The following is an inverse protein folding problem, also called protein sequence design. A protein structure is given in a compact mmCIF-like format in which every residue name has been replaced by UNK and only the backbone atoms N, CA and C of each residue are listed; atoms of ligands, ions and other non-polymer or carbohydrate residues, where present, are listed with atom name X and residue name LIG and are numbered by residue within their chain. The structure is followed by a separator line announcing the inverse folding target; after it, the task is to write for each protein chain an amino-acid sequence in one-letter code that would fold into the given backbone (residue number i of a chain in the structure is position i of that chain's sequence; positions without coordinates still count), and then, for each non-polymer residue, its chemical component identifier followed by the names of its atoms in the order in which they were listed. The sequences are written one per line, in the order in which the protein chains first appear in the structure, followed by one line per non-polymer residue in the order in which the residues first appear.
data_IF_689467409990
#
_entry.id   IF_689467409990
#
_cell.length_a   1.000
_cell.length_b   1.000
_cell.length_c   1.000
_cell.angle_alpha   90.00
_cell.angle_beta   90.00
_cell.angle_gamma   90.00
#
_symmetry.space_group_name_H-M   'P 1'
#
loop_
_entity.id
_entity.type
_entity.pdbx_description
1 polymer ?
#
# COMPACT_ATOMS: atom_id res chain seq x y z
N UNK A 1 -9.53 34.67 25.40
CA UNK A 1 -9.83 32.59 25.66
C UNK A 1 -10.84 33.17 26.74
N UNK A 2 -11.94 32.37 26.39
CA UNK A 2 -13.10 31.71 27.29
C UNK A 2 -12.96 30.66 27.47
N UNK A 3 -12.48 30.24 28.71
CA UNK A 3 -13.25 29.34 29.31
C UNK A 3 -14.84 29.20 29.40
N UNK A 4 -15.59 28.51 28.66
CA UNK A 4 -16.96 28.40 29.32
C UNK A 4 -17.22 27.01 29.77
N UNK A 5 -17.79 27.34 31.13
CA UNK A 5 -18.03 25.95 31.80
C UNK A 5 -19.76 26.34 31.32
N UNK A 6 -19.68 25.40 30.47
CA UNK A 6 -21.04 25.47 29.62
C UNK A 6 -22.35 24.69 29.51
N UNK A 7 -22.92 25.05 29.45
CA UNK A 7 -24.30 24.06 28.59
C UNK A 7 -24.07 23.23 27.83
N UNK A 8 -23.95 21.61 27.72
CA UNK A 8 -24.16 21.28 26.83
C UNK A 8 -24.36 21.31 25.12
N UNK A 9 -24.37 22.65 24.61
CA UNK A 9 -24.80 23.25 22.98
C UNK A 9 -24.27 24.03 22.74
N UNK A 10 -22.99 24.76 23.55
CA UNK A 10 -21.91 25.92 23.17
C UNK A 10 -20.79 25.35 23.27
N UNK A 11 -20.15 23.84 23.87
CA UNK A 11 -18.84 23.76 23.64
C UNK A 11 -18.16 23.99 22.21
N UNK A 12 -17.28 24.59 22.55
CA UNK A 12 -16.34 25.15 21.78
C UNK A 12 -15.25 23.62 21.08
N UNK A 13 -15.17 23.14 20.30
CA UNK A 13 -14.57 21.67 20.02
C UNK A 13 -12.96 21.89 19.62
N UNK A 14 -12.04 21.34 20.06
CA UNK A 14 -10.82 21.58 19.16
C UNK A 14 -11.09 21.04 17.45
N UNK A 15 -10.23 22.11 16.86
CA UNK A 15 -10.83 21.92 15.17
C UNK A 15 -9.76 23.10 14.85
N UNK A 16 -9.13 22.77 13.66
CA UNK A 16 -8.49 23.20 12.28
C UNK A 16 -9.50 23.83 11.48
N UNK A 17 -9.28 25.25 10.89
CA UNK A 17 -10.16 25.61 9.83
C UNK A 17 -9.60 26.60 9.36
N UNK A 18 -10.34 27.04 8.14
CA UNK A 18 -9.64 28.28 6.95
C UNK A 18 -9.88 29.80 7.57
N UNK A 19 -9.26 30.50 7.53
CA UNK A 19 -9.54 31.55 7.38
C UNK A 19 -10.60 32.30 6.31
N UNK A 20 -11.41 32.91 6.54
CA UNK A 20 -12.50 33.40 5.05
C UNK A 20 -12.06 34.71 5.42
N UNK A 21 -11.54 35.66 6.10
CA UNK A 21 -11.25 36.96 6.17
C UNK A 21 -9.92 37.65 5.45
N UNK A 22 -9.95 38.49 4.99
CA UNK A 22 -8.88 39.27 4.64
C UNK A 22 -7.33 39.89 5.65
N UNK A 23 -7.87 39.58 6.73
CA UNK A 23 -6.92 40.02 7.75
C UNK A 23 -5.98 39.78 7.29
N UNK A 24 -4.43 40.33 7.56
CA UNK A 24 -3.04 40.26 7.68
C UNK A 24 -2.49 40.31 9.10
N UNK A 25 -1.57 39.69 9.40
CA UNK A 25 -0.46 39.52 10.83
C UNK A 25 1.02 39.68 9.81
N UNK A 26 1.69 40.96 10.03
CA UNK A 26 2.88 41.47 9.82
C UNK A 26 2.72 41.31 8.03
N UNK A 27 1.75 41.88 7.56
CA UNK A 27 1.73 41.60 5.68
C UNK A 27 1.38 40.28 5.32
N UNK A 28 1.24 39.24 6.31
CA UNK A 28 0.62 38.01 5.88
C UNK A 28 -0.81 37.58 6.07
N UNK A 29 -1.37 37.43 5.26
CA UNK A 29 -2.20 36.47 5.17
C UNK A 29 -2.86 35.60 6.19
N UNK A 30 -3.92 35.75 6.81
CA UNK A 30 -4.17 34.44 7.82
C UNK A 30 -4.99 33.36 7.00
N UNK A 31 -3.87 32.29 7.03
CA UNK A 31 -4.46 31.11 5.88
C UNK A 31 -5.82 30.12 6.83
N UNK A 32 -5.06 29.68 7.72
CA UNK A 32 -5.72 28.68 9.18
C UNK A 32 -5.11 29.03 10.15
N UNK A 33 -6.26 28.50 11.29
CA UNK A 33 -6.44 29.12 12.18
C UNK A 33 -6.87 27.24 12.77
N UNK A 34 -6.05 27.46 14.61
CA UNK A 34 -6.48 26.20 15.48
C UNK A 34 -7.35 26.56 17.00
N UNK A 35 -8.18 26.06 17.11
CA UNK A 35 -9.10 26.54 18.53
C UNK A 35 -8.51 25.59 19.22
N UNK A 36 -8.17 25.63 19.89
CA UNK A 36 -8.24 24.53 21.46
C UNK A 36 -8.71 24.86 23.11
N UNK A 37 -9.67 24.56 23.22
CA UNK A 37 -10.73 24.88 24.34
C UNK A 37 -9.65 24.43 25.24
N UNK A 38 -9.34 25.49 26.46
CA UNK A 38 -8.38 25.78 27.93
C UNK A 38 -9.21 24.91 28.79
N UNK A 39 -10.18 24.03 28.62
CA UNK A 39 -11.01 23.10 29.91
C UNK A 39 -10.73 21.65 29.47
N UNK A 40 -10.00 21.31 28.62
CA UNK A 40 -9.62 20.14 27.86
C UNK A 40 -9.28 19.09 29.20
N UNK A 41 -8.85 19.22 29.91
CA UNK A 41 -8.34 18.37 30.96
C UNK A 41 -9.65 17.93 32.09
N UNK A 42 -10.18 18.83 31.95
CA UNK A 42 -12.06 18.74 32.93
C UNK A 42 -12.73 17.61 32.10
N UNK A 43 -12.62 17.70 31.06
CA UNK A 43 -13.49 16.28 30.41
C UNK A 43 -12.14 15.26 30.37
N UNK A 44 -11.22 15.05 30.57
CA UNK A 44 -10.89 13.52 30.63
C UNK A 44 -10.03 13.60 29.50
N UNK A 45 -9.43 14.34 28.48
CA UNK A 45 -9.08 14.75 26.79
C UNK A 45 -7.38 15.25 27.57
N UNK A 46 -6.40 14.76 26.91
CA UNK A 46 -5.27 15.21 26.85
C UNK A 46 -4.90 16.67 25.48
N UNK A 47 -4.77 17.90 26.22
CA UNK A 47 -4.49 18.81 25.92
C UNK A 47 -3.72 18.32 24.78
N UNK A 48 -2.41 18.18 25.04
CA UNK A 48 -1.43 17.85 24.60
C UNK A 48 -1.89 17.01 23.27
N UNK A 49 -2.21 15.67 23.12
CA UNK A 49 -2.85 15.41 22.18
C UNK A 49 -3.79 16.29 20.97
N UNK A 50 -4.99 16.82 21.52
CA UNK A 50 -5.56 17.44 20.95
C UNK A 50 -4.64 18.76 20.19
N UNK A 51 -3.94 19.85 21.02
CA UNK A 51 -3.00 20.28 20.32
C UNK A 51 -2.34 19.62 18.88
N UNK A 52 -1.80 19.26 19.62
CA UNK A 52 -0.69 18.40 18.25
C UNK A 52 -2.06 17.76 17.00
N UNK A 53 -2.89 17.05 17.35
CA UNK A 53 -3.80 16.62 16.77
C UNK A 53 -4.09 17.60 15.44
N UNK A 54 -4.76 18.86 15.85
CA UNK A 54 -5.16 20.10 15.50
C UNK A 54 -4.12 20.29 14.66
N UNK A 55 -2.95 20.73 15.24
CA UNK A 55 -1.55 21.05 14.43
C UNK A 55 -1.49 20.11 13.58
N UNK A 56 -1.39 18.94 13.48
CA UNK A 56 -1.26 18.16 12.18
C UNK A 56 -1.92 18.27 11.03
N UNK A 57 -3.37 18.69 11.35
CA UNK A 57 -4.27 19.63 10.12
C UNK A 57 -3.85 20.49 9.52
N UNK A 58 -2.63 20.98 9.95
CA UNK A 58 -1.87 22.27 9.18
C UNK A 58 -1.12 21.87 8.35
N UNK A 59 -0.41 20.83 8.74
CA UNK A 59 0.53 19.66 7.46
C UNK A 59 -0.24 18.80 6.70
N UNK A 60 -1.39 18.99 6.32
CA UNK A 60 -2.22 18.47 5.94
C UNK A 60 -2.94 16.89 6.01
N UNK A 61 -2.38 16.67 7.05
CA UNK A 61 -2.96 15.27 7.49
C UNK A 61 -4.71 15.18 7.97
N UNK A 62 -5.14 13.87 7.38
CA UNK A 62 -6.80 13.95 7.59
C UNK A 62 -7.17 13.20 9.00
N UNK A 63 -8.19 13.29 9.09
CA UNK A 63 -8.47 12.50 10.47
C UNK A 63 -8.88 11.11 9.85
N UNK A 64 -8.31 10.09 10.96
CA UNK A 64 -8.05 8.69 10.59
C UNK A 64 -9.72 8.25 11.55
N UNK A 65 -10.54 8.68 12.30
CA UNK A 65 -11.17 7.96 12.83
C UNK A 65 -12.74 8.08 12.35
N UNK A 66 -14.02 8.04 12.28
CA UNK A 66 -14.83 7.53 11.78
C UNK A 66 -15.98 8.23 12.36
N UNK A 67 -16.63 9.36 11.35
CA UNK A 67 -17.89 9.86 12.24
C UNK A 67 -19.28 9.33 11.24
N UNK A 68 -19.38 8.09 11.99
CA UNK A 68 -20.42 7.59 11.44
C UNK A 68 -21.30 6.96 13.31
N UNK A 69 -22.73 7.01 12.84
CA UNK A 69 -23.22 6.66 13.98
C UNK A 69 -23.48 4.87 13.89
N UNK A 70 -22.40 4.24 13.38
CA UNK A 70 -21.85 2.42 13.47
C UNK A 70 -21.49 2.65 14.42
N UNK A 71 -21.57 2.06 16.17
CA UNK A 71 -21.30 1.76 16.98
C UNK A 71 -20.21 0.40 16.66
N UNK A 72 -18.57 0.88 17.10
CA UNK A 72 -17.74 -0.42 17.20
C UNK A 72 -16.73 -0.38 15.87
N UNK A 73 -16.85 0.73 14.99
CA UNK A 73 -15.79 0.46 13.73
C UNK A 73 -14.57 1.43 14.28
N UNK A 74 -13.61 1.30 14.10
CA UNK A 74 -12.14 1.69 14.87
C UNK A 74 -11.47 1.50 13.52
N UNK A 75 -10.96 2.05 12.84
CA UNK A 75 -10.32 1.48 11.28
C UNK A 75 -8.60 1.41 11.78
N UNK A 76 -8.50 2.51 12.59
CA UNK A 76 -6.63 2.67 12.82
C UNK A 76 -6.67 2.68 14.34
N UNK A 77 -7.61 3.29 15.15
CA UNK A 77 -7.20 3.46 16.94
C UNK A 77 -6.30 4.25 17.35
N UNK A 78 -5.64 3.99 18.54
CA UNK A 78 -4.65 4.34 19.03
C UNK A 78 -2.85 3.95 18.24
N UNK A 79 -3.24 3.59 17.21
CA UNK A 79 -1.83 3.89 16.44
C UNK A 79 -1.52 5.24 15.71
N UNK A 80 -2.50 5.98 15.74
CA UNK A 80 -2.04 7.39 14.84
C UNK A 80 -2.77 8.50 15.70
N UNK A 81 -2.31 9.42 16.09
CA UNK A 81 -2.64 10.43 16.91
C UNK A 81 -3.88 11.47 16.16
N UNK A 82 -4.28 11.19 14.41
CA UNK A 82 -5.54 11.68 13.95
C UNK A 82 -6.42 10.83 13.75
N UNK A 83 -6.44 9.53 14.77
CA UNK A 83 -7.35 9.09 14.68
C UNK A 83 -7.92 8.43 15.93
N UNK A 84 -6.99 8.77 16.89
CA UNK A 84 -7.09 9.11 18.42
C UNK A 84 -6.23 10.17 19.41
N UNK A 85 -6.68 10.97 19.21
CA UNK A 85 -5.90 11.51 20.14
C UNK A 85 -5.86 10.98 21.63
N UNK A 86 -4.40 10.83 22.07
CA UNK A 86 -4.58 10.40 23.87
C UNK A 86 -3.62 11.30 24.39
N UNK A 87 -3.76 11.15 25.88
CA UNK A 87 -3.17 11.63 26.75
C UNK A 87 -1.42 11.72 26.41
N UNK A 88 -1.10 10.34 25.93
CA UNK A 88 0.11 10.53 25.63
C UNK A 88 0.33 10.57 24.13
N UNK A 89 1.63 10.95 23.26
CA UNK A 89 1.53 11.04 22.36
C UNK A 89 2.04 10.02 21.35
N UNK A 90 1.16 9.91 20.37
CA UNK A 90 1.20 8.30 19.49
C UNK A 90 2.14 9.47 18.14
N UNK A 91 3.03 8.51 17.21
CA UNK A 91 3.17 8.38 15.97
C UNK A 91 1.98 8.93 15.25
N UNK A 92 1.68 9.17 14.16
CA UNK A 92 1.01 9.47 13.00
C UNK A 92 1.72 7.87 11.78
N UNK A 93 0.96 7.47 11.56
CA UNK A 93 1.33 6.49 10.89
C UNK A 93 2.67 6.90 9.78
N UNK A 94 3.81 5.60 9.31
CA UNK A 94 4.90 5.92 8.83
C UNK A 94 4.04 6.59 7.24
N UNK A 95 3.26 6.13 6.59
CA UNK A 95 2.94 6.49 5.08
C UNK A 95 2.40 8.27 5.47
N UNK A 96 1.69 8.62 6.38
CA UNK A 96 1.73 10.03 6.46
C UNK A 96 2.57 10.98 6.93
N UNK A 97 3.65 10.28 7.72
CA UNK A 97 4.91 10.73 8.31
C UNK A 97 5.46 11.26 6.65
N UNK A 98 5.87 10.09 5.66
CA UNK A 98 6.35 10.35 4.65
C UNK A 98 5.55 10.99 3.72
N UNK A 99 4.35 11.05 3.74
CA UNK A 99 3.49 11.41 2.31
C UNK A 99 3.38 13.08 2.32
N UNK A 100 2.81 13.24 3.82
CA UNK A 100 2.60 14.81 3.88
C UNK A 100 3.48 15.29 4.46
N UNK A 101 4.83 15.10 5.42
CA UNK A 101 5.54 15.59 5.81
C UNK A 101 6.95 15.54 4.94
N UNK A 102 7.07 14.66 4.05
CA UNK A 102 8.87 14.32 3.29
C UNK A 102 9.53 14.07 4.37
N UNK A 103 9.17 13.42 5.94
CA UNK A 103 10.23 13.45 6.75
C UNK A 103 11.23 11.69 6.39
N UNK A 104 10.83 11.10 5.71
CA UNK A 104 11.59 10.32 4.88
C UNK A 104 11.01 9.64 3.73
N UNK A 105 11.58 9.25 3.21
CA UNK A 105 11.02 7.83 1.97
C UNK A 105 10.86 6.61 2.72
N UNK A 106 9.92 5.57 2.13
CA UNK A 106 8.96 4.23 2.73
C UNK A 106 9.44 3.42 1.37
N UNK A 107 10.65 2.30 1.13
CA UNK A 107 11.10 1.16 0.22
C UNK A 107 9.82 1.14 -0.30
N UNK A 108 9.51 0.37 -1.47
CA UNK A 108 8.64 -0.40 -1.98
C UNK A 108 8.71 -1.93 -2.36
N UNK A 109 8.01 -2.82 -1.87
CA UNK A 109 8.49 -4.17 -2.29
C UNK A 109 7.26 -4.84 -2.95
N UNK A 110 7.86 -5.55 -4.21
CA UNK A 110 6.69 -6.14 -4.91
C UNK A 110 6.90 -7.62 -4.93
N UNK A 111 7.71 -8.52 -4.57
CA UNK A 111 8.15 -9.71 -4.64
C UNK A 111 8.43 -9.99 -3.15
N UNK A 112 8.51 -11.96 -2.96
CA UNK A 112 8.92 -12.32 -1.71
C UNK A 112 10.24 -12.02 -1.28
N UNK A 113 10.45 -11.53 -0.07
CA UNK A 113 11.42 -11.23 0.58
C UNK A 113 12.35 -11.63 1.69
N UNK A 114 13.34 -12.57 1.91
CA UNK A 114 13.38 -12.70 3.41
C UNK A 114 14.15 -11.97 3.92
N UNK A 115 14.33 -12.17 5.60
CA UNK A 115 15.18 -11.38 6.19
C UNK A 115 14.94 -9.65 6.28
N UNK A 116 14.07 -9.58 5.94
CA UNK A 116 13.48 -7.93 5.92
C UNK A 116 14.39 -7.63 7.14
N UNK A 117 13.75 -6.19 7.50
CA UNK A 117 14.43 -5.50 8.93
C UNK A 117 14.35 -3.91 8.61
N UNK A 118 13.59 -3.91 9.75
CA UNK A 118 12.86 -2.07 10.16
C UNK A 118 13.19 -1.66 11.15
N UNK A 119 13.48 -0.70 11.42
CA UNK A 119 13.49 0.29 12.51
C UNK A 119 12.53 0.76 13.30
N UNK A 120 12.58 0.74 14.38
CA UNK A 120 11.23 1.28 15.17
C UNK A 120 11.31 2.97 15.22
N UNK A 121 9.67 3.38 15.12
CA UNK A 121 8.86 4.80 14.89
C UNK A 121 10.13 5.47 15.82
N UNK A 122 10.34 5.13 16.89
CA UNK A 122 11.28 5.63 18.26
C UNK A 122 12.63 5.64 18.05
N UNK A 123 12.70 4.97 16.87
CA UNK A 123 14.17 5.37 17.11
C UNK A 123 15.07 6.51 16.53
N UNK A 124 15.89 6.55 17.59
CA UNK A 124 17.05 7.98 17.26
C UNK A 124 18.00 7.61 16.48
N UNK A 125 18.68 6.47 16.01
CA UNK A 125 19.68 6.26 14.63
C UNK A 125 19.79 6.70 13.73
N UNK A 126 20.85 7.37 13.52
CA UNK A 126 20.86 8.86 12.25
C UNK A 126 20.29 8.01 11.40
N UNK A 127 20.91 7.08 10.81
CA UNK A 127 20.62 5.95 9.65
C UNK A 127 19.40 5.07 9.27
N UNK A 128 18.25 5.61 10.01
CA UNK A 128 17.18 4.99 10.19
C UNK A 128 16.25 5.49 9.44
N UNK A 129 16.22 6.88 8.71
CA UNK A 129 15.20 7.60 8.08
C UNK A 129 14.50 6.57 6.66
N UNK A 130 15.28 6.10 6.53
CA UNK A 130 14.67 5.24 5.15
C UNK A 130 14.38 3.38 5.29
N UNK A 131 14.68 3.32 6.34
CA UNK A 131 14.16 2.03 6.93
C UNK A 131 13.02 2.03 8.27
N UNK A 132 12.41 2.51 8.43
CA UNK A 132 10.92 2.73 9.60
C UNK A 132 9.89 1.97 8.78
N UNK A 133 9.92 2.04 7.86
CA UNK A 133 8.21 1.09 7.15
C UNK A 133 8.87 0.39 5.86
N UNK A 134 7.85 -0.67 5.19
CA UNK A 134 8.14 -0.85 3.73
C UNK A 134 6.52 -0.72 3.10
N UNK A 135 6.60 -0.35 2.36
CA UNK A 135 5.47 -0.54 1.47
C UNK A 135 5.11 -2.07 0.43
N UNK A 136 4.59 -2.45 0.61
CA UNK A 136 3.77 -3.89 -0.04
C UNK A 136 2.98 -3.43 -1.14
N UNK A 137 3.07 -3.69 -2.34
CA UNK A 137 2.44 -3.37 -3.74
C UNK A 137 2.05 -4.78 -4.43
N UNK A 138 0.62 -4.93 -4.91
CA UNK A 138 0.73 -6.09 -6.19
C UNK A 138 -0.01 -5.23 -6.86
N UNK A 139 -0.41 -5.55 -8.36
CA UNK A 139 -0.31 -5.43 -9.61
C UNK A 139 -2.10 -4.63 -9.34
N UNK A 140 -2.73 -5.30 -8.78
CA UNK A 140 -4.20 -5.56 -8.22
C UNK A 140 -4.74 -3.69 -8.16
N UNK A 141 -3.73 -3.26 -7.79
CA UNK A 141 -4.53 -2.09 -7.12
C UNK A 141 -3.44 -0.73 -7.87
N UNK A 142 -3.77 0.37 -8.48
CA UNK A 142 -2.58 1.50 -8.73
C UNK A 142 -2.96 2.69 -6.63
N UNK A 143 -4.09 2.61 -5.92
CA UNK A 143 -4.58 3.12 -5.22
C UNK A 143 -4.55 2.64 -4.05
N UNK A 144 -4.13 1.76 -3.89
CA UNK A 144 -4.46 0.69 -2.36
C UNK A 144 -2.99 -0.29 -2.14
N UNK A 145 -2.32 0.12 -0.77
CA UNK A 145 -1.26 -0.79 -0.85
C UNK A 145 -1.05 -0.84 0.38
N UNK A 146 -0.10 -1.57 0.99
CA UNK A 146 -0.10 -2.27 2.39
C UNK A 146 1.52 -2.13 3.05
N UNK A 147 1.41 -1.30 4.08
CA UNK A 147 2.44 -0.92 4.67
C UNK A 147 2.49 -1.69 5.60
N UNK A 148 3.70 -2.34 5.80
CA UNK A 148 4.52 -2.68 7.53
C UNK A 148 5.61 -1.71 8.26
N UNK A 149 5.05 -1.47 9.61
CA UNK A 149 5.83 -0.65 10.04
C UNK A 149 6.06 -1.32 11.52
N UNK A 150 7.28 -0.65 12.39
CA UNK A 150 7.65 -1.56 13.56
C UNK A 150 7.30 -0.38 13.86
N UNK A 151 6.39 -0.24 15.21
CA UNK A 151 6.12 0.20 16.71
C UNK A 151 6.71 -0.41 17.76
N UNK A 152 6.85 0.49 18.30
CA UNK A 152 7.64 0.02 19.89
C UNK A 152 7.01 1.24 21.05
N UNK A 153 6.25 0.53 21.91
CA UNK A 153 6.23 1.57 23.25
C UNK A 153 7.40 1.97 24.46
N UNK A 154 7.75 3.44 23.59
CA UNK A 154 8.78 3.69 24.70
C UNK A 154 8.82 4.96 25.34
N UNK A 155 9.14 5.39 26.87
CA UNK A 155 9.33 5.64 27.38
C UNK A 155 8.95 7.73 27.04
N UNK A 156 8.56 7.69 25.93
CA UNK A 156 7.88 9.51 25.62
C UNK A 156 7.46 9.65 24.56
N UNK A 157 7.29 8.47 23.48
CA UNK A 157 5.98 8.48 22.36
C UNK A 157 5.64 7.03 22.19
N UNK A 158 4.42 6.83 22.16
CA UNK A 158 4.10 5.30 22.02
C UNK A 158 3.98 4.83 23.44
N UNK A 159 4.01 5.29 24.36
CA UNK A 159 3.91 4.80 25.75
C UNK A 159 3.56 3.22 26.07
N UNK A 160 3.79 3.00 26.93
CA UNK A 160 3.34 2.17 27.70
C UNK A 160 3.61 1.97 29.11
N UNK A 161 1.59 2.52 29.48
CA UNK A 161 1.05 2.46 30.70
C UNK A 161 2.07 3.35 31.44
N UNK A 162 1.62 4.33 31.98
CA UNK A 162 0.88 5.15 33.35
C UNK A 162 -0.22 4.50 34.25
N UNK A 163 0.27 4.44 35.43
CA UNK A 163 -0.67 3.22 36.20
C UNK A 163 -2.41 3.16 36.18
N UNK A 164 -2.65 3.82 35.48
CA UNK A 164 -4.63 3.73 35.34
C UNK A 164 -5.01 3.28 34.20
N UNK A 165 -5.81 2.58 34.64
CA UNK A 165 -7.06 1.31 34.19
C UNK A 165 -7.69 1.63 33.00
N UNK A 166 -6.84 2.99 32.86
CA UNK A 166 -8.21 4.01 31.81
C UNK A 166 -7.40 4.09 30.42
N UNK A 167 -8.11 3.40 29.43
CA UNK A 167 -7.82 3.39 27.67
C UNK A 167 -7.23 4.39 27.44
N UNK A 168 -6.32 5.20 28.25
CA UNK A 168 -5.71 6.65 27.78
C UNK A 168 -3.94 6.35 27.81
N UNK A 169 -4.03 6.63 26.15
CA UNK A 169 -2.83 6.86 25.64
C UNK A 169 -1.93 5.75 25.61
N UNK A 170 -1.82 4.62 25.31
CA UNK A 170 -1.21 3.28 25.34
C UNK A 170 -1.80 2.81 23.73
N UNK A 171 -0.21 2.88 22.57
CA UNK A 171 -0.07 1.78 21.74
C UNK A 171 -0.40 0.67 22.14
N UNK A 172 -0.96 -0.54 21.44
CA UNK A 172 -1.63 -1.64 22.41
C UNK A 172 -0.48 -2.57 22.49
N UNK A 173 1.07 -2.70 21.91
CA UNK A 173 2.11 -3.24 22.07
C UNK A 173 3.22 -2.91 20.97
N UNK A 174 4.11 -3.53 21.59
CA UNK A 174 5.56 -3.29 20.75
C UNK A 174 5.51 -4.47 19.54
N UNK A 175 5.95 -4.21 18.33
CA UNK A 175 5.62 -5.36 17.22
C UNK A 175 5.50 -4.27 15.57
N UNK A 176 5.44 -5.01 14.52
CA UNK A 176 4.79 -4.88 13.18
C UNK A 176 3.22 -4.73 13.20
N UNK A 177 3.31 -3.95 12.88
CA UNK A 177 1.63 -3.62 12.38
C UNK A 177 1.53 -3.61 11.15
N UNK A 178 0.61 -3.78 10.39
CA UNK A 178 0.19 -3.78 8.92
C UNK A 178 -1.03 -3.45 8.94
N UNK A 179 -0.75 -2.36 7.69
CA UNK A 179 -2.12 -1.24 7.21
C UNK A 179 -2.77 -1.16 6.21
N UNK A 180 -3.56 -1.13 5.74
CA UNK A 180 -4.09 -1.03 4.11
C UNK A 180 -3.74 0.90 4.34
N UNK A 181 -3.38 1.26 2.75
CA UNK A 181 -3.88 2.50 2.64
C UNK A 181 -4.31 2.73 1.15
N UNK A 182 -5.60 3.58 1.16
CA UNK A 182 -6.08 4.32 -0.44
C UNK A 182 -5.71 5.77 -0.53
N UNK A 183 -4.96 5.54 -1.60
CA UNK A 183 -4.53 6.73 -1.60
C UNK A 183 -5.34 8.02 -2.25
N UNK A 184 -6.22 7.51 -3.30
CA UNK A 184 -7.15 8.03 -3.79
C UNK A 184 -8.28 8.57 -2.89
N UNK A 185 -8.54 8.35 -1.66
CA UNK A 185 -9.12 9.11 -0.82
C UNK A 185 -8.75 10.18 -0.17
N UNK A 186 -9.03 11.55 -0.52
CA UNK A 186 -8.40 12.65 0.34
C UNK A 186 -8.67 13.19 2.00
N UNK A 187 -10.12 12.51 1.96
CA UNK A 187 -11.22 13.27 3.73
C UNK A 187 -10.89 12.21 4.45
N UNK A 188 -9.32 11.12 4.56
CA UNK A 188 -9.49 10.42 5.77
C UNK A 188 -10.07 9.26 6.00
N UNK A 189 -10.74 8.87 6.69
CA UNK A 189 -11.65 7.62 7.25
C UNK A 189 -12.83 8.49 7.71
N UNK A 190 -13.30 9.57 7.72
CA UNK A 190 -14.28 10.35 8.63
C UNK A 190 -15.66 9.79 7.97
N UNK A 191 -15.25 10.01 6.84
CA UNK A 191 -16.73 9.41 5.67
C UNK A 191 -16.52 7.92 4.98
N UNK A 192 -16.27 6.86 5.32
CA UNK A 192 -15.81 6.04 5.35
C UNK A 192 -16.76 4.89 5.25
N UNK A 193 -16.72 3.76 4.90
CA UNK A 193 -15.98 3.28 3.93
C UNK A 193 -16.16 3.78 2.41
N UNK A 194 -15.14 3.52 1.61
CA UNK A 194 -13.34 2.96 1.65
C UNK A 194 -12.50 3.35 3.06
N UNK A 195 -11.96 2.83 3.83
CA UNK A 195 -11.32 3.73 5.00
C UNK A 195 -9.77 4.09 3.88
N UNK A 196 -9.17 5.20 4.08
CA UNK A 196 -8.36 5.60 3.56
C UNK A 196 -7.14 5.02 4.31
N UNK A 197 -6.67 4.59 5.40
CA UNK A 197 -5.98 3.83 6.67
C UNK A 197 -7.05 2.62 6.98
N UNK A 198 -6.66 1.73 7.46
CA UNK A 198 -7.17 0.31 8.03
C UNK A 198 -6.15 -0.40 8.28
N UNK A 199 -6.22 -0.79 10.24
CA UNK A 199 -4.73 -1.58 10.32
C UNK A 199 -5.76 -2.81 10.61
N UNK A 200 -4.70 -3.78 10.08
CA UNK A 200 -5.32 -5.20 10.10
C UNK A 200 -5.02 -6.09 11.36
N UNK A 201 -5.88 -7.00 12.13
CA UNK A 201 -6.50 -7.28 13.03
C UNK A 201 -7.14 -8.74 12.79
N UNK A 202 -6.58 -9.65 13.62
CA UNK A 202 -6.76 -11.43 13.78
C UNK A 202 -8.22 -11.02 14.38
N UNK A 203 -9.44 -11.66 13.64
CA UNK A 203 -10.74 -12.21 14.27
C UNK A 203 -11.90 -10.25 13.62
N UNK A 204 -11.11 -10.30 12.65
CA UNK A 204 -12.01 -9.07 11.80
C UNK A 204 -13.19 -9.45 11.47
N UNK A 205 -14.17 -8.88 11.24
CA UNK A 205 -14.90 -9.39 10.76
C UNK A 205 -15.90 -8.24 9.73
N UNK A 206 -17.23 -8.67 8.70
CA UNK A 206 -17.53 -7.49 7.74
C UNK A 206 -18.91 -7.04 8.82
N UNK A 207 -19.73 -6.11 8.94
CA UNK A 207 -20.63 -5.56 10.00
C UNK A 207 -21.34 -4.89 8.81
N UNK A 208 -22.67 -5.18 8.52
CA UNK A 208 -23.59 -4.22 7.69
C UNK A 208 -22.37 -3.70 6.40
N UNK A 209 -21.72 -4.54 6.40
CA UNK A 209 -20.87 -4.20 4.64
C UNK A 209 -19.35 -3.26 5.42
N UNK A 210 -19.37 -2.80 6.38
CA UNK A 210 -18.35 -1.92 7.11
C UNK A 210 -17.32 -3.13 7.97
N UNK A 211 -15.97 -3.27 7.51
CA UNK A 211 -14.58 -3.83 8.08
C UNK A 211 -15.07 -3.16 9.61
N UNK A 212 -15.62 -4.39 10.70
CA UNK A 212 -15.40 -4.31 11.71
C UNK A 212 -14.47 -4.39 12.52
N UNK A 213 -14.03 -3.22 12.84
CA UNK A 213 -12.63 -3.06 13.93
C UNK A 213 -13.22 -2.78 15.27
N UNK A 214 -13.21 -3.55 16.31
CA UNK A 214 -13.72 -3.24 17.51
C UNK A 214 -12.47 -3.34 18.34
N UNK A 215 -12.03 -2.93 19.80
CA UNK A 215 -11.56 -2.28 20.25
C UNK A 215 -10.56 -3.55 20.73
N UNK A 216 -11.01 -4.23 20.91
CA UNK A 216 -10.64 -5.76 21.93
C UNK A 216 -10.02 -5.83 20.83
N UNK A 217 -9.86 -6.14 19.37
CA UNK A 217 -9.12 -6.59 18.21
C UNK A 217 -7.71 -5.93 17.85
N UNK A 218 -8.19 -4.58 18.01
CA UNK A 218 -7.06 -3.73 17.78
C UNK A 218 -5.67 -3.98 18.95
N UNK A 219 -6.06 -4.78 20.16
CA UNK A 219 -5.12 -4.88 21.27
C UNK A 219 -4.08 -6.48 20.74
N UNK A 220 -4.50 -6.46 19.22
CA UNK A 220 -4.00 -7.80 18.84
C UNK A 220 -3.31 -7.81 17.43
N UNK A 221 -3.22 -6.30 16.86
CA UNK A 221 -3.04 -5.46 15.79
C UNK A 221 -1.65 -5.49 15.21
N UNK A 222 -0.44 -5.94 16.29
CA UNK A 222 1.16 -6.11 15.90
C UNK A 222 1.48 -7.45 16.34
N UNK A 223 2.81 -7.52 15.60
CA UNK A 223 3.09 -8.63 15.61
C UNK A 223 4.61 -8.88 15.97
N UNK A 224 5.17 -9.64 16.74
CA UNK A 224 5.95 -9.71 17.71
C UNK A 224 6.61 -11.52 18.42
N UNK A 225 7.48 -11.82 18.41
CA UNK A 225 7.53 -13.07 18.69
C UNK A 225 7.07 -12.83 20.71
N UNK A 226 7.50 -11.46 21.17
CA UNK A 226 7.07 -11.16 22.41
C UNK A 226 5.64 -12.01 22.33
N UNK A 227 4.83 -11.35 21.35
CA UNK A 227 2.98 -11.38 21.46
C UNK A 227 2.90 -12.63 21.56
N UNK A 228 3.28 -13.79 20.84
CA UNK A 228 3.35 -14.99 20.42
C UNK A 228 2.69 -15.43 19.47
N UNK A 229 2.90 -14.18 17.82
CA UNK A 229 2.30 -13.59 16.82
C UNK A 229 3.20 -12.99 15.96
N UNK A 230 3.57 -14.14 15.45
CA UNK A 230 4.52 -13.88 14.26
C UNK A 230 4.51 -13.61 12.45
N UNK A 231 2.70 -13.57 12.73
CA UNK A 231 2.53 -13.65 11.17
C UNK A 231 0.82 -13.16 11.01
N UNK A 232 1.21 -12.95 9.76
CA UNK A 232 -0.08 -12.16 9.29
C UNK A 232 -0.82 -12.30 8.12
N UNK A 233 -1.83 -12.90 7.43
CA UNK A 233 -1.61 -12.90 5.95
C UNK A 233 -1.96 -14.44 5.54
N UNK A 234 -2.60 -15.11 4.63
CA UNK A 234 -2.58 -15.90 3.74
C UNK A 234 -2.35 -16.12 1.75
N UNK A 235 -2.40 -17.25 1.54
CA UNK A 235 -1.70 -17.01 0.29
C UNK A 235 -3.69 -17.75 -0.26
N UNK A 236 -4.20 -18.17 0.55
CA UNK A 236 -5.17 -18.72 -0.23
C UNK A 236 -6.35 -17.22 -0.67
N UNK A 237 -7.05 -17.08 -2.20
CA UNK A 237 -7.40 -16.46 -2.79
C UNK A 237 -8.58 -16.01 -2.63
N UNK A 238 -9.52 -17.32 -1.64
CA UNK A 238 -10.71 -16.88 -1.35
C UNK A 238 -10.81 -16.62 0.13
N UNK A 239 -9.77 -16.69 0.76
CA UNK A 239 -9.50 -15.82 2.37
C UNK A 239 -10.29 -14.87 2.01
N UNK A 240 -11.02 -14.17 3.30
CA UNK A 240 -11.12 -12.56 3.49
C UNK A 240 -10.60 -12.24 4.73
N UNK A 241 -10.72 -10.81 5.15
CA UNK A 241 -10.31 -10.67 6.32
C UNK A 241 -10.87 -11.54 7.94
N UNK A 242 -11.72 -12.30 8.03
CA UNK A 242 -12.51 -13.24 8.67
C UNK A 242 -11.20 -13.73 8.68
N UNK A 243 -10.24 -14.34 7.85
CA UNK A 243 -9.77 -15.71 7.79
C UNK A 243 -8.11 -14.85 7.76
N UNK A 244 -8.37 -13.78 8.56
CA UNK A 244 -6.56 -12.56 8.40
C UNK A 244 -6.33 -12.77 7.33
N UNK A 245 -6.83 -12.38 6.23
CA UNK A 245 -6.35 -11.97 5.15
C UNK A 245 -5.80 -10.21 5.16
N UNK A 246 -4.81 -10.19 4.14
CA UNK A 246 -4.55 -8.77 4.03
C UNK A 246 -5.27 -8.50 2.73
N UNK A 247 -6.55 -7.70 3.13
CA UNK A 247 -7.33 -7.51 2.15
C UNK A 247 -7.57 -6.01 1.12
N UNK A 248 -7.32 -5.92 -0.11
CA UNK A 248 -8.21 -4.45 -0.74
C UNK A 248 -9.13 -4.38 -0.06
N UNK A 249 -9.93 -3.07 -0.29
CA UNK A 249 -11.17 -2.12 0.32
C UNK A 249 -12.16 -3.07 -0.11
N UNK A 250 -12.68 -3.78 -1.32
CA UNK A 250 -13.50 -4.75 -1.96
C UNK A 250 -13.81 -5.98 -1.17
N UNK A 251 -12.36 -6.09 -0.10
CA UNK A 251 -12.77 -7.73 0.01
C UNK A 251 -11.41 -8.98 -0.80
N UNK A 252 -10.90 -8.43 -1.29
CA UNK A 252 -10.21 -8.92 -2.47
C UNK A 252 -8.37 -9.21 -1.20
N UNK A 253 -8.35 -10.57 -0.96
CA UNK A 253 -7.53 -10.56 -1.00
C UNK A 253 -5.99 -10.50 -1.87
N UNK A 254 -5.15 -10.11 -1.33
CA UNK A 254 -3.53 -9.53 -1.77
C UNK A 254 -3.04 -10.88 -1.65
N UNK A 255 -2.94 -11.94 -1.40
CA UNK A 255 -2.05 -13.14 -1.21
C UNK A 255 -0.56 -12.69 -0.38
N UNK A 256 -0.95 -11.64 0.01
CA UNK A 256 0.78 -11.30 0.44
C UNK A 256 0.82 -11.67 1.99
N UNK A 257 1.55 -12.49 2.91
CA UNK A 257 2.11 -12.87 4.25
C UNK A 257 3.52 -12.59 4.46
N UNK A 258 3.23 -11.71 5.99
CA UNK A 258 4.22 -11.62 6.58
C UNK A 258 4.58 -12.39 7.70
N UNK A 259 5.95 -12.80 7.72
CA UNK A 259 5.72 -14.55 8.51
C UNK A 259 7.53 -14.23 9.31
N UNK A 260 7.69 -14.81 9.91
CA UNK A 260 9.07 -15.03 11.08
C UNK A 260 9.40 -13.91 11.82
N UNK A 261 8.49 -13.30 12.23
CA UNK A 261 8.73 -11.99 12.66
C UNK A 261 9.12 -12.23 13.98
N UNK A 262 10.27 -11.30 14.48
CA UNK A 262 11.44 -11.72 15.25
C UNK A 262 10.77 -11.25 16.77
N UNK A 263 11.86 -10.58 17.30
CA UNK A 263 11.54 -9.94 19.10
C UNK A 263 11.77 -8.41 18.43
N UNK A 264 10.08 -7.62 19.18
CA UNK A 264 10.29 -6.21 19.24
C UNK A 264 11.29 -5.90 20.63
N UNK A 265 11.96 -6.32 21.21
CA UNK A 265 13.14 -5.79 22.13
C UNK A 265 13.84 -4.98 21.72
N UNK A 266 14.88 -4.85 20.93
CA UNK A 266 15.56 -4.05 20.32
C UNK A 266 15.12 -2.84 19.35
N UNK A 267 15.60 -2.37 18.75
CA UNK A 267 15.25 -1.35 18.33
C UNK A 267 14.77 -1.57 16.52
N UNK A 268 15.67 -2.34 16.24
CA UNK A 268 14.77 -3.21 14.63
C UNK A 268 14.21 -4.39 15.06
N UNK A 269 13.21 -5.09 14.15
CA UNK A 269 12.74 -6.05 13.62
C UNK A 269 12.99 -7.06 13.25
N UNK A 270 12.71 -8.20 13.09
CA UNK A 270 12.91 -8.62 11.26
C UNK A 270 11.64 -9.54 11.02
N UNK A 271 11.54 -9.85 9.60
CA UNK A 271 10.62 -10.48 9.14
C UNK A 271 11.01 -10.84 7.70
N UNK A 272 10.14 -12.18 7.45
CA UNK A 272 9.78 -11.93 5.87
C UNK A 272 8.90 -11.52 5.55
N UNK A 273 8.69 -10.95 4.11
CA UNK A 273 7.49 -11.08 2.81
C UNK A 273 7.33 -12.50 2.19
N UNK A 274 6.07 -12.79 2.19
CA UNK A 274 5.85 -13.49 1.31
C UNK A 274 4.43 -13.29 0.48
N UNK A 275 4.83 -13.27 -0.95
CA UNK A 275 3.64 -12.97 -1.78
C UNK A 275 3.24 -14.29 -2.58
N UNK A 276 1.59 -13.99 -2.62
CA UNK A 276 1.44 -15.41 -3.64
C UNK A 276 1.93 -15.62 -4.95
N UNK A 277 3.01 -16.99 -4.99
CA UNK A 277 3.17 -16.74 -6.06
C UNK A 277 1.70 -17.35 -7.02
N UNK A 278 1.89 -16.27 -8.01
CA UNK A 278 0.74 -15.61 -8.75
C UNK A 278 0.54 -16.79 -9.96
N UNK A 279 0.25 -18.07 -9.15
CA UNK A 279 -0.31 -19.21 -9.84
C UNK A 279 -2.07 -18.25 -10.44
N UNK A 280 -1.66 -17.46 -10.79
CA UNK A 280 -2.93 -16.43 -11.15
C UNK A 280 -2.97 -17.01 -13.36
N UNK A 281 -2.79 -18.39 -13.57
CA UNK A 281 -3.51 -18.52 -15.00
C UNK A 281 -4.22 -17.50 -15.61
N UNK A 282 -3.44 -16.53 -16.03
CA UNK A 282 -3.95 -15.81 -16.89
C UNK A 282 -3.71 -14.24 -16.27
N UNK A 283 -2.82 -13.79 -15.28
CA UNK A 283 -2.73 -12.34 -14.94
C UNK A 283 -1.37 -12.13 -15.86
N UNK A 284 -1.70 -10.93 -16.77
CA UNK A 284 -0.47 -10.29 -17.51
C UNK A 284 0.02 -9.13 -16.70
N UNK A 285 1.46 -10.18 -16.76
CA UNK A 285 2.89 -9.14 -15.97
C UNK A 285 3.60 -8.31 -16.90
N UNK A 286 3.92 -7.53 -16.59
CA UNK A 286 4.73 -6.26 -17.75
C UNK A 286 5.95 -6.72 -17.30
N UNK A 287 6.72 -7.63 -17.84
CA UNK A 287 7.81 -8.02 -17.76
C UNK A 287 8.99 -7.01 -18.78
N UNK A 288 8.59 -6.38 -19.46
CA UNK A 288 9.40 -5.17 -19.52
C UNK A 288 8.49 -4.05 -20.42
N UNK A 289 8.81 -2.57 -20.21
CA UNK A 289 8.64 -1.11 -20.13
C UNK A 289 9.06 -1.14 -21.50
N UNK A 290 10.15 -1.96 -22.43
CA UNK A 290 10.67 -1.22 -23.36
C UNK A 290 10.03 -0.73 -24.57
N UNK A 291 10.20 0.19 -25.08
CA UNK A 291 9.30 0.64 -26.25
C UNK A 291 10.18 0.03 -27.49
N UNK A 292 9.54 -1.02 -28.02
CA UNK A 292 10.50 -1.31 -29.21
C UNK A 292 10.02 -0.58 -30.39
N UNK A 293 10.03 0.86 -30.18
CA UNK A 293 9.60 2.05 -31.20
C UNK A 293 9.04 1.78 -32.79
N UNK A 294 8.39 0.18 -32.36
CA UNK A 294 7.25 -0.39 -33.83
C UNK A 294 6.08 -0.01 -33.30
N UNK A 295 4.99 0.25 -34.52
CA UNK A 295 3.92 -0.04 -34.21
C UNK A 295 3.25 -1.61 -34.54
N UNK A 296 3.04 -2.75 -33.68
CA UNK A 296 2.82 -4.13 -33.95
C UNK A 296 1.70 -4.33 -33.47
N UNK A 297 1.04 -5.42 -34.36
CA UNK A 297 -0.25 -5.55 -34.57
C UNK A 297 -0.27 -7.51 -34.88
N UNK A 298 -0.71 -8.45 -34.24
CA UNK A 298 -1.12 -9.73 -34.77
C UNK A 298 -0.22 -10.69 -34.20
N UNK A 299 0.42 -10.24 -32.60
CA UNK A 299 1.49 -10.65 -31.93
C UNK A 299 0.99 -12.49 -31.84
N UNK A 300 2.34 -13.24 -32.22
CA UNK A 300 2.15 -14.47 -31.66
C UNK A 300 3.53 -14.72 -30.45
N UNK A 301 3.34 -15.37 -29.59
CA UNK A 301 4.80 -15.62 -28.97
C UNK A 301 4.41 -17.32 -28.08
N UNK A 302 5.72 -17.53 -28.13
CA UNK A 302 6.03 -18.76 -27.75
C UNK A 302 7.21 -18.74 -26.98
N UNK A 303 7.38 -19.76 -26.36
CA UNK A 303 8.15 -20.21 -24.85
C UNK A 303 8.65 -21.40 -25.28
N UNK A 304 10.34 -21.57 -25.33
CA UNK A 304 10.56 -23.32 -25.90
C UNK A 304 10.93 -23.90 -24.12
N UNK A 305 11.46 -25.09 -24.53
CA UNK A 305 11.88 -26.07 -22.90
C UNK A 305 12.89 -25.44 -22.29
N UNK A 306 13.94 -24.33 -22.84
CA UNK A 306 14.91 -24.04 -22.48
C UNK A 306 14.52 -22.75 -21.39
N UNK A 307 13.31 -22.00 -21.63
CA UNK A 307 12.71 -21.24 -21.64
C UNK A 307 13.15 -19.43 -21.94
N UNK A 308 13.66 -19.56 -23.49
CA UNK A 308 13.62 -18.69 -24.04
C UNK A 308 12.29 -18.18 -24.21
N UNK A 309 12.40 -16.98 -24.80
CA UNK A 309 11.39 -16.10 -24.94
C UNK A 309 11.05 -15.73 -26.65
N UNK A 310 10.13 -15.81 -27.31
CA UNK A 310 10.29 -15.49 -29.05
C UNK A 310 8.95 -14.66 -28.98
N UNK A 311 8.29 -13.81 -30.06
CA UNK A 311 7.39 -13.36 -30.51
C UNK A 311 7.62 -13.26 -32.06
N UNK A 312 6.65 -13.48 -32.52
CA UNK A 312 6.47 -12.49 -34.11
C UNK A 312 5.69 -11.75 -34.35
N UNK A 313 5.16 -10.81 -34.99
CA UNK A 313 4.33 -9.51 -35.16
C UNK A 313 3.98 -8.85 -36.54
N UNK A 314 3.42 -8.62 -36.93
CA UNK A 314 3.29 -7.49 -38.24
C UNK A 314 3.21 -6.35 -37.94
N UNK A 315 4.31 -5.69 -38.51
CA UNK A 315 4.50 -4.50 -38.03
C UNK A 315 3.36 -3.67 -39.06
N UNK A 316 2.82 -2.76 -38.26
CA UNK A 316 2.12 -1.41 -38.53
C UNK A 316 2.64 0.02 -39.38
N UNK A 317 2.01 0.34 -39.86
CA UNK A 317 1.93 1.54 -40.64
C UNK A 317 2.27 3.03 -39.88
N UNK A 318 2.18 3.11 -38.83
CA UNK A 318 1.74 4.24 -38.20
C UNK A 318 0.85 4.69 -38.04
N UNK A 319 -0.26 4.48 -38.98
CA UNK A 319 -1.82 4.83 -38.68
C UNK A 319 -2.52 4.12 -38.23
N UNK A 320 -2.10 2.93 -37.99
CA UNK A 320 -3.03 1.84 -37.04
C UNK A 320 -3.43 0.62 -37.83
N UNK A 321 -3.11 0.55 -39.28
CA UNK A 321 -2.92 -0.64 -40.02
C UNK A 321 -1.72 -1.60 -39.91
N UNK A 322 -1.80 -2.94 -40.05
CA UNK A 322 -1.21 -3.68 -40.29
C UNK A 322 -0.46 -3.92 -41.43
N UNK A 323 1.32 -3.58 -41.80
CA UNK A 323 1.29 -3.88 -43.21
C UNK A 323 1.45 -5.81 -43.38
N UNK A 324 1.84 -6.35 -44.30
CA UNK A 324 2.31 -7.86 -44.52
C UNK A 324 3.86 -8.13 -43.80
N UNK A 325 4.59 -6.99 -43.70
CA UNK A 325 5.61 -7.23 -43.18
C UNK A 325 5.58 -7.80 -41.54
N UNK A 326 6.52 -8.75 -41.51
CA UNK A 326 6.46 -9.59 -39.80
C UNK A 326 8.18 -9.18 -39.46
N UNK A 327 8.15 -9.46 -38.42
CA UNK A 327 9.52 -8.69 -37.35
C UNK A 327 9.50 -10.06 -36.29
N UNK A 328 10.74 -10.74 -36.03
CA UNK A 328 11.26 -11.83 -35.22
C UNK A 328 11.80 -11.42 -34.16
N UNK A 329 11.17 -11.03 -32.67
CA UNK A 329 11.97 -10.88 -31.33
C UNK A 329 12.44 -11.64 -30.68
N UNK A 330 13.77 -11.95 -29.65
CA UNK A 330 13.81 -12.75 -28.48
C UNK A 330 13.95 -12.09 -27.39
N UNK A 331 13.56 -12.41 -26.39
CA UNK A 331 13.63 -11.88 -25.06
C UNK A 331 15.07 -12.57 -24.56
N UNK A 332 15.80 -11.81 -24.18
CA UNK A 332 17.49 -11.98 -23.06
C UNK A 332 17.57 -11.21 -22.53
N UNK A 333 18.27 -11.10 -21.06
CA UNK A 333 18.70 -10.36 -20.57
C UNK A 333 18.14 -8.99 -19.94
N UNK A 334 16.59 -9.66 -20.09
CA UNK A 334 15.95 -8.10 -19.06
C UNK A 334 15.11 -7.81 -20.23
N UNK A 335 15.42 -7.73 -21.80
CA UNK A 335 14.53 -6.90 -22.77
C UNK A 335 14.64 -7.63 -24.05
N UNK A 336 13.78 -7.38 -24.90
CA UNK A 336 13.34 -7.77 -26.00
C UNK A 336 14.23 -7.11 -27.06
N UNK A 337 14.70 -8.11 -28.04
CA UNK A 337 15.63 -7.54 -28.86
C UNK A 337 14.95 -8.28 -30.73
N UNK A 338 14.96 -7.43 -31.11
CA UNK A 338 14.76 -7.82 -32.58
C UNK A 338 15.83 -8.80 -33.12
N UNK A 339 15.41 -9.70 -33.45
CA UNK A 339 16.27 -11.11 -34.18
C UNK A 339 16.58 -10.89 -35.44
N UNK A 340 15.59 -10.61 -36.73
CA UNK A 340 15.38 -10.15 -38.21
C UNK A 340 14.12 -10.20 -38.41
N UNK A 341 13.62 -9.68 -39.57
CA UNK A 341 12.99 -9.35 -40.34
C UNK A 341 12.69 -10.94 -40.41
N UNK A 342 10.75 -11.18 -39.84
CA UNK A 342 9.88 -12.44 -40.49
C UNK A 342 10.10 -12.29 -42.03
N UNK A 343 8.81 -13.29 -42.68
CA UNK A 343 8.77 -13.64 -43.82
C UNK A 343 7.07 -12.67 -43.97
N UNK A 344 6.93 -12.02 -45.58
CA UNK A 344 5.72 -11.68 -45.46
C UNK A 344 4.42 -12.34 -44.98
N UNK A 345 3.72 -12.17 -44.23
CA UNK A 345 2.25 -12.46 -43.63
C UNK A 345 1.26 -12.05 -43.69
N UNK A 346 0.61 -12.10 -44.40
CA UNK A 346 -1.16 -11.36 -43.65
C UNK A 346 -1.08 -11.41 -42.25
N UNK A 347 -1.79 -10.64 -41.94
CA UNK A 347 -2.59 -10.03 -40.66
C UNK A 347 -3.69 -10.82 -40.26
N UNK A 348 -3.36 -12.23 -40.00
CA UNK A 348 -4.07 -13.47 -38.96
C UNK A 348 -3.08 -14.77 -39.47
N UNK A 349 -3.33 -15.82 -38.55
CA UNK A 349 -2.80 -17.24 -38.30
C UNK A 349 -1.36 -17.38 -38.89
N UNK A 350 -0.94 -16.77 -37.76
CA UNK A 350 0.75 -16.80 -37.73
C UNK A 350 0.76 -17.85 -36.18
N UNK A 351 1.91 -18.98 -36.52
CA UNK A 351 2.59 -19.41 -35.22
C UNK A 351 3.38 -19.32 -35.07
N UNK A 352 4.49 -19.74 -33.98
CA UNK A 352 5.92 -19.56 -33.79
C UNK A 352 6.41 -20.99 -32.62
N UNK A 353 7.56 -22.27 -33.32
CA UNK A 353 7.48 -23.32 -32.53
C UNK A 353 8.87 -23.16 -32.53
N UNK A 354 9.53 -23.93 -31.50
CA UNK A 354 11.35 -24.06 -31.69
C UNK A 354 11.42 -25.52 -31.75
N UNK A 355 12.24 -26.28 -33.03
CA UNK A 355 12.38 -27.34 -32.87
C UNK A 355 14.35 -28.10 -33.04
N UNK A 356 14.63 -28.73 -32.18
CA UNK A 356 16.11 -28.76 -32.54
C UNK A 356 16.90 -27.22 -31.94
N UNK A 357 16.75 -26.41 -31.78
CA UNK A 357 17.29 -24.90 -31.35
C UNK A 357 17.03 -24.08 -32.54
N UNK A 358 16.20 -24.79 -33.24
CA UNK A 358 15.61 -24.11 -34.69
C UNK A 358 14.22 -23.16 -34.69
N UNK A 359 14.09 -21.54 -35.17
CA UNK A 359 12.65 -21.23 -35.11
C UNK A 359 12.06 -21.69 -36.01
N UNK A 360 11.01 -22.20 -36.07
CA UNK A 360 9.72 -22.49 -37.14
C UNK A 360 8.73 -21.42 -36.81
N UNK A 361 8.28 -20.50 -38.15
CA UNK A 361 7.36 -20.01 -38.32
C UNK A 361 6.26 -20.44 -39.26
N UNK A 362 5.20 -20.82 -38.50
CA UNK A 362 3.64 -21.02 -39.96
C UNK A 362 2.69 -19.95 -40.10
N UNK A 363 2.57 -19.63 -41.21
CA UNK A 363 1.69 -18.36 -41.55
C UNK A 363 1.01 -18.46 -42.75
N UNK A 364 0.11 -17.65 -42.76
CA UNK A 364 -0.49 -17.44 -44.88
C UNK A 364 0.37 -15.92 -45.38
N UNK A 365 0.74 -16.60 -46.28
CA UNK A 365 1.54 -15.65 -47.59
C UNK A 365 0.46 -15.00 -47.41
N UNK A 366 0.93 -13.90 -48.51
CA UNK A 366 0.13 -12.84 -49.26
C UNK A 366 -0.81 -13.29 -50.41
N UNK A 367 -0.50 -14.18 -51.00
CA UNK A 367 -1.48 -15.04 -51.69
C UNK A 367 -2.27 -16.08 -50.66
N UNK A 368 -2.86 -16.26 -49.62
CA UNK A 368 -3.20 -16.22 -49.00
C UNK A 368 -2.92 -18.54 -48.33
N UNK A 369 -1.82 -18.36 -48.87
CA UNK A 369 -1.05 -20.15 -49.08
C UNK A 369 -0.42 -20.22 -47.28
N UNK A 370 -0.49 -21.24 -46.62
CA UNK A 370 0.15 -21.62 -45.61
C UNK A 370 1.28 -22.07 -45.77
N UNK A 371 2.65 -21.65 -45.25
CA UNK A 371 3.76 -21.59 -45.27
C UNK A 371 4.38 -22.05 -43.82
N UNK A 372 5.36 -22.63 -43.92
CA UNK A 372 6.47 -22.61 -42.98
C UNK A 372 7.88 -22.62 -43.38
N UNK A 373 8.25 -21.17 -42.69
CA UNK A 373 10.26 -21.40 -42.82
C UNK A 373 10.47 -21.47 -41.66
N UNK A 374 11.91 -21.47 -41.26
CA UNK A 374 12.94 -21.74 -40.99
C UNK A 374 13.88 -20.62 -40.57
N UNK A 375 14.12 -20.36 -39.84
CA UNK A 375 15.04 -19.04 -38.82
C UNK A 375 16.10 -19.90 -38.52
N UNK A 376 17.47 -20.15 -39.28
CA UNK A 376 18.43 -21.13 -38.56
C UNK A 376 19.51 -20.32 -37.66
N UNK A 377 19.01 -18.81 -37.80
CA UNK A 377 20.41 -17.99 -36.52
C UNK A 377 21.25 -17.13 -37.49
N UNK A 378 21.14 -17.03 -38.83
CA UNK A 378 22.10 -16.52 -39.42
C UNK A 378 21.33 -15.24 -39.85
#
# INVERSE_FOLDING_TARGET
TACEKGNSNSQMYGHKSTYAGTDEINSKKIGSYTVIPEGLAYFGLSETGVVIHEFMHTLGYPDLYVNTNVSGVVPVGQWDIMAMECKFLQYPLAYFRSAYSGWFDIPTVTESKKNCSIYAASSTTFDTRNNQAVILRTDYSSNEFFVVEYRKQKAKYDVASYDDKSYEGKIYGSGLIIYRINASLIGGNMYGPPYKAYVFRPGDSILNGYEKADYTNLDKSFLSAESGRTSYGTHDKNAGIADNAITYSDGTNSGIVIENVGSASGDTITFDISFADDGQEGRWITESTDTLGLSLSDIETYTDSEQNKYFIANIGDGYGYATNDTVLFKYSDGAWSKITDGPKAINDGKSIVTYNGDVYISYLDTNCYARVDKWNGS
#
